data_IF_119912921409
#
_entry.id   IF_119912921409
#
_cell.length_a   1.000
_cell.length_b   1.000
_cell.length_c   1.000
_cell.angle_alpha   90.00
_cell.angle_beta   90.00
_cell.angle_gamma   90.00
#
_symmetry.space_group_name_H-M   'P 1'
#
loop_
_entity.id
_entity.type
_entity.pdbx_description
1 polymer ?
#
# COMPACT_ATOMS: atom_id res chain seq x y z
N UNK A 1 -11.83 16.73 33.09
CA UNK A 1 -10.36 17.57 32.64
C UNK A 1 -9.16 16.32 33.26
N UNK A 2 -8.49 16.04 32.29
CA UNK A 2 -7.80 14.51 33.03
C UNK A 2 -6.65 15.62 33.73
N UNK A 3 -6.28 15.13 35.20
CA UNK A 3 -5.85 15.31 36.04
C UNK A 3 -4.47 15.27 35.85
N UNK A 4 -4.09 14.75 34.74
CA UNK A 4 -2.69 14.48 34.52
C UNK A 4 -1.89 15.40 33.42
N UNK A 5 -2.83 15.93 32.31
CA UNK A 5 -2.68 17.02 31.59
C UNK A 5 -1.55 18.24 31.55
N UNK A 6 -0.41 18.25 31.04
CA UNK A 6 0.52 19.35 31.38
C UNK A 6 0.99 20.43 30.22
N UNK A 7 0.87 21.53 29.94
CA UNK A 7 0.76 22.42 29.09
C UNK A 7 2.09 22.27 28.64
N UNK A 8 1.88 21.83 27.14
CA UNK A 8 3.16 22.21 26.24
C UNK A 8 4.21 23.77 25.88
N UNK A 9 3.53 24.97 26.19
CA UNK A 9 3.51 26.18 26.22
C UNK A 9 4.30 26.61 27.90
N UNK A 10 4.22 24.91 28.96
CA UNK A 10 4.58 25.62 30.25
C UNK A 10 6.14 26.00 30.11
N UNK A 11 6.51 26.82 30.42
CA UNK A 11 8.05 27.66 30.44
C UNK A 11 8.62 26.70 31.62
N UNK A 12 10.52 26.53 31.16
CA UNK A 12 10.73 25.76 32.45
C UNK A 12 10.99 26.78 33.45
N UNK A 13 11.59 25.87 34.57
CA UNK A 13 11.08 26.97 35.65
C UNK A 13 12.35 27.23 36.17
N UNK A 14 13.46 27.57 34.88
CA UNK A 14 15.21 27.53 34.67
C UNK A 14 15.09 28.73 33.57
N UNK A 15 14.60 28.81 32.40
CA UNK A 15 14.59 29.59 31.45
C UNK A 15 13.02 30.17 30.85
N UNK A 16 13.17 31.52 30.88
CA UNK A 16 11.78 31.76 29.81
C UNK A 16 12.02 31.76 28.49
N UNK A 17 12.80 31.40 28.12
CA UNK A 17 13.06 31.41 26.55
C UNK A 17 12.73 29.71 26.19
N UNK A 18 13.03 28.87 26.84
CA UNK A 18 12.80 27.39 26.67
C UNK A 18 11.45 26.64 27.49
N UNK A 19 10.61 25.99 26.18
CA UNK A 19 9.41 25.59 26.76
C UNK A 19 9.52 24.15 26.43
N UNK A 20 8.10 23.32 27.16
CA UNK A 20 8.44 21.66 26.83
C UNK A 20 8.05 21.26 25.57
N UNK A 21 7.78 21.93 24.64
CA UNK A 21 7.96 21.82 23.32
C UNK A 21 8.92 22.14 22.57
N UNK A 22 10.27 22.58 23.44
CA UNK A 22 11.48 22.62 22.62
C UNK A 22 12.62 21.67 23.05
N UNK A 23 11.64 20.87 24.12
CA UNK A 23 12.43 19.57 24.58
C UNK A 23 12.54 18.25 24.11
N UNK A 24 11.18 18.15 23.64
CA UNK A 24 10.49 16.85 22.66
C UNK A 24 10.90 16.49 21.52
N UNK A 25 11.59 15.86 21.58
CA UNK A 25 12.34 15.06 20.02
C UNK A 25 11.03 14.61 19.23
N UNK A 26 11.01 15.37 18.12
CA UNK A 26 9.57 14.32 17.03
C UNK A 26 10.51 13.04 17.13
N UNK A 27 9.73 11.83 16.75
CA UNK A 27 9.63 10.53 16.58
C UNK A 27 9.56 10.34 14.67
N UNK A 28 9.28 11.90 13.98
CA UNK A 28 9.06 11.94 12.25
C UNK A 28 10.91 12.26 11.81
N UNK A 29 11.00 11.13 11.50
CA UNK A 29 12.28 11.30 10.74
C UNK A 29 11.50 11.43 9.09
N UNK A 30 12.06 12.75 8.72
CA UNK A 30 11.67 13.46 7.68
C UNK A 30 12.23 12.34 6.20
N UNK A 31 13.83 12.24 6.19
CA UNK A 31 14.30 11.05 4.93
C UNK A 31 13.21 10.38 5.24
N UNK A 32 13.16 9.05 5.69
CA UNK A 32 12.65 7.96 5.72
C UNK A 32 11.02 8.32 5.73
N UNK A 33 10.74 9.16 5.94
CA UNK A 33 9.18 9.26 5.45
C UNK A 33 9.03 9.51 4.13
N UNK A 34 9.97 10.82 3.32
CA UNK A 34 9.98 10.84 2.27
C UNK A 34 10.26 9.78 1.16
N UNK A 35 11.02 8.76 1.67
CA UNK A 35 11.17 7.82 1.05
C UNK A 35 10.55 6.96 0.69
N UNK A 36 9.76 6.84 1.93
CA UNK A 36 8.37 5.38 2.14
C UNK A 36 7.06 6.06 1.11
N UNK A 37 7.24 7.05 0.73
CA UNK A 37 6.01 7.52 -0.05
C UNK A 37 6.30 7.56 -1.21
N UNK A 38 7.80 8.08 -1.65
CA UNK A 38 8.26 7.72 -2.89
C UNK A 38 8.42 5.97 -3.57
N UNK A 39 8.29 5.17 -2.35
CA UNK A 39 8.68 4.26 -2.80
C UNK A 39 7.32 3.72 -3.14
N UNK A 40 6.32 3.89 -1.93
CA UNK A 40 5.00 4.00 -2.56
C UNK A 40 4.31 4.20 -3.67
N UNK A 41 4.43 5.67 -4.45
CA UNK A 41 4.27 6.07 -5.30
C UNK A 41 5.10 5.14 -6.38
N UNK A 42 5.38 4.92 -6.52
CA UNK A 42 6.81 4.29 -7.60
C UNK A 42 6.25 2.90 -7.89
N UNK A 43 5.68 1.75 -6.46
CA UNK A 43 4.80 0.84 -6.27
C UNK A 43 3.74 1.02 -7.06
N UNK A 44 2.87 1.98 -6.81
CA UNK A 44 1.29 2.33 -7.43
C UNK A 44 2.06 2.06 -8.88
N UNK A 45 2.72 3.14 -9.28
CA UNK A 45 3.02 3.02 -10.83
C UNK A 45 3.70 2.17 -11.29
N UNK A 46 4.21 1.31 -10.68
CA UNK A 46 4.65 -0.36 -11.45
C UNK A 46 3.37 -1.07 -11.37
N UNK A 47 2.31 -1.25 -10.41
CA UNK A 47 0.85 -1.95 -10.41
C UNK A 47 -0.17 -1.56 -11.36
N UNK A 48 -0.04 -0.41 -11.73
CA UNK A 48 -0.94 0.26 -12.66
C UNK A 48 -0.18 0.46 -14.02
N UNK A 49 1.46 0.07 -14.24
CA UNK A 49 1.58 -0.04 -15.39
C UNK A 49 1.19 -1.83 -15.39
N UNK A 50 1.22 -2.49 -14.27
CA UNK A 50 1.23 -3.76 -14.86
C UNK A 50 -0.19 -4.08 -15.10
N UNK A 51 -1.07 -3.67 -14.42
CA UNK A 51 -3.00 -3.90 -14.96
C UNK A 51 -3.16 -3.13 -15.89
N UNK A 52 -2.56 -1.94 -16.79
CA UNK A 52 -2.47 -1.37 -18.35
C UNK A 52 -2.04 -2.98 -19.04
N UNK A 53 -1.10 -3.69 -18.80
CA UNK A 53 -0.42 -4.64 -19.87
C UNK A 53 -1.65 -5.96 -19.75
N UNK A 54 -2.53 -5.97 -19.00
CA UNK A 54 -3.87 -7.46 -18.35
C UNK A 54 -4.89 -7.29 -20.26
N UNK A 55 -5.33 -8.41 -20.38
CA UNK A 55 -6.17 -7.96 -21.26
C UNK A 55 -7.70 -8.26 -20.14
N UNK A 56 -9.05 -8.18 -21.08
CA UNK A 56 -10.33 -7.82 -20.04
C UNK A 56 -10.57 -9.15 -19.55
N UNK A 57 -10.30 -10.01 -19.77
CA UNK A 57 -10.36 -11.69 -19.57
C UNK A 57 -9.11 -11.73 -17.97
N UNK A 58 -8.27 -11.46 -18.38
CA UNK A 58 -7.15 -11.51 -16.95
C UNK A 58 -7.56 -10.40 -15.82
N UNK A 59 -8.00 -8.99 -16.27
CA UNK A 59 -8.80 -8.24 -15.47
C UNK A 59 -9.51 -8.66 -14.59
N UNK A 60 -10.61 -9.69 -15.51
CA UNK A 60 -11.93 -10.11 -14.79
C UNK A 60 -11.37 -11.32 -13.69
N UNK A 61 -10.50 -11.83 -14.36
CA UNK A 61 -9.87 -13.39 -13.13
C UNK A 61 -9.21 -12.49 -12.20
N UNK A 62 -8.33 -10.99 -12.09
CA UNK A 62 -8.30 -10.01 -11.07
C UNK A 62 -8.86 -10.37 -10.58
N UNK A 63 -9.66 -9.10 -10.53
CA UNK A 63 -11.10 -9.15 -9.87
C UNK A 63 -11.66 -9.67 -8.88
N UNK A 64 -11.76 -10.93 -9.60
CA UNK A 64 -12.27 -12.14 -8.86
C UNK A 64 -11.42 -12.74 -8.01
N UNK A 65 -10.06 -12.60 -8.36
CA UNK A 65 -9.25 -13.67 -7.27
C UNK A 65 -9.04 -11.98 -5.98
N UNK A 66 -9.09 -11.09 -5.95
CA UNK A 66 -9.31 -10.12 -5.11
C UNK A 66 -10.45 -9.79 -3.85
N UNK A 67 -11.62 -10.21 -5.03
CA UNK A 67 -13.37 -10.72 -4.21
C UNK A 67 -12.91 -11.69 -3.43
N UNK A 68 -12.20 -12.87 -3.57
CA UNK A 68 -11.46 -14.14 -2.62
C UNK A 68 -12.42 -15.16 -3.51
N UNK A 69 -12.70 -15.07 -4.53
CA UNK A 69 -13.46 -16.30 -5.39
C UNK A 69 -12.31 -17.51 -5.21
N UNK A 70 -12.62 -19.19 -5.45
CA UNK A 70 -11.78 -19.95 -5.84
C UNK A 70 -11.49 -20.17 -7.00
N UNK A 71 -10.55 -20.57 -7.37
CA UNK A 71 -10.14 -21.04 -8.98
C UNK A 71 -11.44 -21.35 -9.64
N UNK A 72 -11.59 -22.83 -9.00
CA UNK A 72 -12.91 -23.58 -9.48
C UNK A 72 -14.05 -22.76 -9.67
N UNK A 73 -14.73 -21.58 -9.13
CA UNK A 73 -15.15 -20.80 -8.81
C UNK A 73 -15.16 -20.11 -10.33
N UNK A 74 -14.06 -19.24 -10.59
CA UNK A 74 -14.02 -18.66 -11.15
C UNK A 74 -13.77 -18.70 -13.05
N UNK A 75 -13.31 -19.96 -12.90
CA UNK A 75 -13.11 -20.89 -14.52
C UNK A 75 -14.59 -20.70 -15.26
N UNK A 76 -15.30 -21.35 -14.11
CA UNK A 76 -16.71 -22.16 -14.24
C UNK A 76 -17.77 -20.73 -14.83
N UNK A 77 -17.66 -19.66 -13.44
CA UNK A 77 -18.22 -18.14 -13.88
C UNK A 77 -17.65 -17.25 -15.04
N UNK A 78 -16.49 -17.83 -15.48
CA UNK A 78 -16.36 -16.97 -16.65
C UNK A 78 -16.80 -17.76 -17.70
N UNK A 79 -16.94 -19.04 -17.59
CA UNK A 79 -17.02 -20.45 -18.69
C UNK A 79 -16.19 -20.31 -19.59
N UNK A 80 -14.75 -20.25 -19.34
CA UNK A 80 -13.58 -20.53 -19.80
C UNK A 80 -13.32 -22.01 -18.85
N UNK A 81 -12.26 -22.88 -19.90
CA UNK A 81 -11.48 -24.43 -18.99
C UNK A 81 -10.91 -23.74 -18.63
N UNK A 82 -10.93 -25.08 -17.88
CA UNK A 82 -9.31 -24.54 -16.81
C UNK A 82 -7.84 -24.60 -17.16
N UNK A 83 -7.61 -25.13 -18.42
CA UNK A 83 -6.26 -25.21 -18.83
C UNK A 83 -6.30 -23.49 -19.58
N UNK A 84 -7.36 -22.80 -20.22
CA UNK A 84 -7.16 -21.63 -20.38
C UNK A 84 -7.22 -20.73 -19.07
N UNK A 85 -8.33 -20.85 -18.30
CA UNK A 85 -7.43 -20.30 -16.65
C UNK A 85 -6.21 -20.39 -16.25
N UNK A 86 -5.86 -21.70 -16.38
CA UNK A 86 -4.27 -21.62 -16.03
C UNK A 86 -3.27 -21.08 -17.02
N UNK A 87 -3.69 -20.71 -17.89
CA UNK A 87 -2.76 -20.41 -19.04
C UNK A 87 -2.86 -18.62 -18.87
N UNK A 88 -3.87 -18.17 -18.92
CA UNK A 88 -4.48 -16.77 -17.41
C UNK A 88 -3.65 -16.27 -16.51
N UNK A 89 -3.45 -17.19 -15.83
CA UNK A 89 -2.83 -16.86 -14.31
C UNK A 89 -1.09 -17.30 -15.31
N UNK A 90 -0.28 -17.67 -15.95
CA UNK A 90 0.74 -17.85 -16.23
C UNK A 90 1.36 -16.60 -16.84
N UNK A 91 0.36 -16.16 -17.71
CA UNK A 91 0.63 -14.87 -18.44
C UNK A 91 0.48 -13.55 -17.21
N UNK A 92 -0.32 -13.30 -16.33
CA UNK A 92 -0.13 -12.38 -15.68
C UNK A 92 0.69 -12.55 -14.67
N UNK A 93 1.55 -14.05 -14.10
CA UNK A 93 2.19 -13.90 -13.41
C UNK A 93 3.59 -13.57 -14.22
N UNK A 94 3.76 -13.82 -15.22
CA UNK A 94 4.52 -13.42 -15.93
C UNK A 94 5.30 -11.94 -16.54
N UNK A 95 4.13 -10.85 -16.49
CA UNK A 95 4.28 -9.64 -16.16
C UNK A 95 4.85 -9.38 -15.36
N UNK A 96 5.29 -9.88 -14.08
CA UNK A 96 5.39 -9.26 -12.67
C UNK A 96 7.62 -9.28 -12.98
N UNK A 97 7.97 -10.06 -14.01
CA UNK A 97 9.36 -10.17 -13.82
C UNK A 97 10.17 -9.89 -14.85
N UNK A 98 9.60 -8.63 -15.59
CA UNK A 98 9.84 -7.97 -16.98
C UNK A 98 10.55 -6.20 -15.89
N UNK A 99 10.62 -6.33 -15.09
CA UNK A 99 10.31 -4.80 -13.83
C UNK A 99 11.78 -4.18 -13.34
#
# INVERSE_FOLDING_TARGET
MNQFAVSLDAASENNEDYCLLDCVASDFVTFEEVVRRQEKEQFQDKVKKHISRLTKQQIKILDMLVEGYKSNEIWQTLKISSTEYAENLRIMRSCEIEG
#
